data_IF_461914469452
#
_entry.id   IF_461914469452
#
_cell.length_a   1.000
_cell.length_b   1.000
_cell.length_c   1.000
_cell.angle_alpha   90.00
_cell.angle_beta   90.00
_cell.angle_gamma   90.00
#
_symmetry.space_group_name_H-M   'P 1'
#
loop_
_entity.id
_entity.type
_entity.pdbx_description
1 polymer ?
#
# COMPACT_ATOMS: atom_id res chain seq x y z
N UNK A 1 1.89 -25.19 6.85
CA UNK A 1 1.74 -23.34 6.95
C UNK A 1 2.98 -22.77 7.44
N UNK A 2 2.97 -21.65 7.28
CA UNK A 2 4.26 -20.61 7.11
C UNK A 2 3.41 -19.37 8.01
N UNK A 3 4.52 -18.91 9.12
CA UNK A 3 4.11 -18.12 10.02
C UNK A 3 5.33 -17.02 10.32
N UNK A 4 4.64 -15.86 10.16
CA UNK A 4 5.12 -14.33 10.45
C UNK A 4 4.81 -14.12 12.00
N UNK A 5 5.91 -13.01 12.18
CA UNK A 5 6.14 -12.64 13.22
C UNK A 5 5.97 -10.82 13.31
N UNK A 6 5.43 -10.23 14.61
CA UNK A 6 5.64 -9.05 14.77
C UNK A 6 6.07 -8.53 15.97
N UNK A 7 7.07 -7.64 16.38
CA UNK A 7 7.16 -7.38 17.78
C UNK A 7 7.00 -5.66 17.92
N UNK A 8 6.75 -5.20 18.65
CA UNK A 8 6.19 -3.76 19.13
C UNK A 8 6.77 -3.14 20.31
N UNK A 9 7.14 -2.17 20.42
CA UNK A 9 7.61 -1.57 21.32
C UNK A 9 7.54 -0.01 21.68
N UNK A 10 6.55 0.11 22.99
CA UNK A 10 6.71 1.73 23.38
C UNK A 10 7.75 2.67 23.47
N UNK A 11 7.51 3.67 23.19
CA UNK A 11 9.45 4.28 23.23
C UNK A 11 8.61 5.59 23.90
N UNK A 12 7.34 6.17 23.80
CA UNK A 12 6.83 7.02 25.05
C UNK A 12 5.42 7.44 24.02
N UNK A 13 4.23 7.54 25.41
CA UNK A 13 2.76 7.39 25.40
C UNK A 13 2.52 6.59 23.61
N UNK A 14 1.65 7.45 22.99
CA UNK A 14 1.27 6.47 22.14
C UNK A 14 2.33 6.17 20.85
N UNK A 15 3.81 6.49 21.23
CA UNK A 15 4.90 6.32 20.21
C UNK A 15 5.38 4.84 20.00
N UNK A 16 5.43 3.99 19.14
CA UNK A 16 5.78 2.79 19.19
C UNK A 16 6.93 2.74 18.06
N UNK A 17 7.49 1.69 17.80
CA UNK A 17 8.33 1.68 17.07
C UNK A 17 8.40 0.01 16.76
N UNK A 18 7.75 -0.88 16.15
CA UNK A 18 7.63 -2.25 15.56
C UNK A 18 8.45 -3.27 14.13
N UNK A 19 8.93 -4.22 14.67
CA UNK A 19 9.31 -4.64 13.29
C UNK A 19 8.46 -5.82 13.09
N UNK A 20 9.25 -6.84 12.04
CA UNK A 20 8.44 -7.97 11.74
C UNK A 20 10.01 -8.98 11.20
N UNK A 21 10.14 -10.21 10.46
CA UNK A 21 10.40 -11.18 10.60
C UNK A 21 12.04 -10.14 9.44
N UNK A 22 11.55 -9.32 8.72
CA UNK A 22 12.56 -8.36 7.93
C UNK A 22 13.73 -7.83 9.03
N UNK A 23 13.38 -7.60 9.88
CA UNK A 23 14.16 -7.02 10.79
C UNK A 23 14.31 -5.39 10.47
N UNK A 24 13.22 -4.51 10.05
CA UNK A 24 13.37 -3.38 9.62
C UNK A 24 12.37 -2.43 10.86
N UNK A 25 12.60 -1.95 11.50
CA UNK A 25 11.87 -0.91 12.31
C UNK A 25 11.03 0.03 11.54
N UNK A 26 9.63 0.37 11.94
CA UNK A 26 9.01 1.08 11.38
C UNK A 26 8.38 1.93 12.66
N UNK A 27 7.96 3.19 12.66
CA UNK A 27 7.77 4.14 13.71
C UNK A 27 6.12 4.26 13.84
N UNK A 28 5.46 3.87 14.03
CA UNK A 28 3.79 4.61 14.67
C UNK A 28 4.00 5.32 15.80
N UNK A 29 2.87 6.76 15.61
CA UNK A 29 2.33 8.08 16.40
C UNK A 29 1.35 8.21 15.89
N UNK A 30 0.87 8.88 17.13
CA UNK A 30 -0.39 9.87 16.81
C UNK A 30 -0.46 11.14 16.64
N UNK A 31 -1.56 12.10 16.89
CA UNK A 31 -1.23 13.40 16.73
C UNK A 31 -0.92 14.20 18.54
N UNK A 32 -0.42 15.52 18.75
CA UNK A 32 -0.37 15.35 20.00
C UNK A 32 -1.25 15.79 20.83
N UNK A 33 -2.28 15.89 20.23
CA UNK A 33 -4.01 16.30 21.03
C UNK A 33 -4.14 14.91 21.65
N UNK A 34 -3.52 13.54 21.22
CA UNK A 34 -4.29 12.57 21.27
C UNK A 34 -2.75 11.99 22.61
N UNK A 35 -1.85 13.08 22.54
CA UNK A 35 -0.72 12.39 23.43
C UNK A 35 0.59 11.68 22.57
N UNK A 36 0.44 12.27 21.25
CA UNK A 36 1.24 11.98 20.35
C UNK A 36 2.80 12.72 20.28
N UNK A 37 4.00 12.59 19.35
CA UNK A 37 4.82 13.09 19.24
C UNK A 37 4.28 13.88 17.62
N UNK A 38 3.74 13.46 16.83
CA UNK A 38 3.73 13.02 15.62
C UNK A 38 5.00 12.76 14.89
N UNK A 39 5.46 11.43 15.12
CA UNK A 39 6.90 11.30 15.06
C UNK A 39 6.93 10.17 14.03
N UNK A 40 5.86 9.73 13.78
CA UNK A 40 5.51 8.77 12.86
C UNK A 40 4.76 7.80 11.96
N UNK A 41 4.21 7.40 11.40
CA UNK A 41 2.78 7.19 10.76
C UNK A 41 1.51 6.60 11.47
N UNK A 42 0.54 7.28 11.65
CA UNK A 42 -0.46 6.53 12.24
C UNK A 42 -0.61 4.96 11.90
N UNK A 43 -0.94 3.57 12.77
CA UNK A 43 -1.29 2.46 12.78
C UNK A 43 -2.16 2.14 10.97
N UNK A 44 -3.08 2.67 11.22
CA UNK A 44 -4.24 2.29 10.16
C UNK A 44 -3.57 2.38 8.61
N UNK A 45 -2.70 4.20 8.44
CA UNK A 45 -1.76 4.65 7.38
C UNK A 45 -1.06 3.52 6.72
N UNK A 46 -0.72 2.59 7.79
CA UNK A 46 0.46 1.82 7.47
C UNK A 46 -0.77 0.55 6.65
N UNK A 47 -1.67 0.08 6.51
CA UNK A 47 -2.39 -0.49 6.12
C UNK A 47 -2.32 -0.20 4.58
N UNK A 48 -2.76 0.78 4.51
CA UNK A 48 -2.76 1.69 2.86
C UNK A 48 -1.38 1.59 2.53
N UNK A 49 -0.41 1.76 3.10
CA UNK A 49 0.96 1.37 2.53
C UNK A 49 1.32 0.18 2.27
N UNK A 50 1.43 -0.54 3.05
CA UNK A 50 1.34 -2.24 3.02
C UNK A 50 0.48 -2.59 1.38
N UNK A 51 -0.80 -1.96 1.64
CA UNK A 51 -1.66 -2.16 0.51
C UNK A 51 -0.82 -1.90 -0.62
N UNK A 52 -0.40 -0.90 -1.14
CA UNK A 52 0.27 0.16 -2.33
C UNK A 52 1.75 -0.86 -2.75
N UNK A 53 2.38 -1.22 -1.54
CA UNK A 53 3.69 -1.75 -1.53
C UNK A 53 3.78 -3.39 -1.91
N UNK A 54 2.33 -3.81 -1.59
CA UNK A 54 2.13 -5.26 -2.39
C UNK A 54 1.91 -5.27 -3.58
N UNK A 55 0.80 -4.51 -4.10
CA UNK A 55 0.41 -4.42 -5.23
C UNK A 55 1.22 -4.10 -6.42
N UNK A 56 2.26 -3.14 -6.12
CA UNK A 56 3.67 -2.61 -6.73
C UNK A 56 4.61 -3.57 -6.74
N UNK A 57 4.92 -4.43 -5.74
CA UNK A 57 5.94 -5.13 -6.33
C UNK A 57 5.11 -6.09 -7.05
N UNK A 58 4.18 -6.44 -6.99
CA UNK A 58 3.31 -7.76 -8.39
C UNK A 58 3.70 -6.94 -9.38
N UNK A 59 3.15 -5.60 -9.69
CA UNK A 59 2.95 -4.72 -10.53
C UNK A 59 4.19 -4.44 -11.74
N UNK A 60 5.14 -4.36 -11.18
CA UNK A 60 6.84 -3.84 -11.16
C UNK A 60 7.16 -5.34 -11.91
N UNK A 61 7.09 -5.93 -11.07
CA UNK A 61 7.69 -8.04 -11.32
C UNK A 61 7.02 -8.23 -13.05
N UNK A 62 5.71 -7.58 -12.88
CA UNK A 62 4.79 -8.53 -14.36
C UNK A 62 5.45 -7.71 -15.10
N UNK A 63 5.67 -6.22 -15.40
CA UNK A 63 6.07 -5.37 -16.48
C UNK A 63 7.64 -5.75 -16.84
N UNK A 64 8.12 -6.22 -15.57
CA UNK A 64 9.51 -6.63 -15.61
C UNK A 64 9.74 -7.50 -16.29
N UNK A 65 8.74 -9.06 -16.49
CA UNK A 65 8.96 -9.96 -17.16
C UNK A 65 8.23 -9.99 -18.53
N UNK A 66 7.50 -8.74 -18.94
CA UNK A 66 6.91 -8.70 -20.05
C UNK A 66 7.74 -7.56 -20.95
N UNK A 67 9.11 -7.27 -20.42
CA UNK A 67 10.14 -6.47 -20.69
C UNK A 67 9.58 -4.86 -21.09
N UNK A 68 8.66 -4.51 -20.21
CA UNK A 68 8.62 -3.18 -20.20
C UNK A 68 9.26 -2.68 -19.31
N UNK A 69 9.66 -1.32 -20.24
CA UNK A 69 10.50 -0.31 -19.54
C UNK A 69 9.92 0.98 -18.92
N UNK A 70 10.02 0.61 -17.60
CA UNK A 70 9.47 1.89 -16.71
C UNK A 70 10.78 2.95 -16.30
N UNK A 71 10.35 4.17 -16.54
CA UNK A 71 11.13 5.64 -16.06
C UNK A 71 10.65 5.68 -14.85
N UNK A 72 9.65 5.66 -14.55
CA UNK A 72 9.06 6.12 -12.69
C UNK A 72 7.99 5.22 -12.75
N UNK A 73 7.23 5.21 -11.04
CA UNK A 73 6.17 4.74 -11.02
C UNK A 73 5.42 4.96 -9.63
N UNK A 74 4.20 5.29 -9.52
CA UNK A 74 3.73 6.12 -8.60
C UNK A 74 2.32 5.31 -8.14
N UNK A 75 1.90 5.08 -6.76
CA UNK A 75 0.74 4.68 -6.69
C UNK A 75 0.26 5.52 -5.67
N UNK A 76 -0.96 6.40 -6.04
CA UNK A 76 -1.41 6.96 -5.06
C UNK A 76 -2.62 5.96 -4.78
N UNK A 77 -2.82 6.73 -3.37
CA UNK A 77 -4.17 6.01 -2.44
C UNK A 77 -4.70 6.88 -1.90
N UNK A 78 -5.82 6.76 -1.84
CA UNK A 78 -7.46 7.51 -1.30
C UNK A 78 -7.84 6.40 -0.30
N UNK A 79 -8.23 6.93 0.27
CA UNK A 79 -9.75 5.75 1.44
C UNK A 79 -10.60 6.74 2.29
N UNK A 80 -11.77 6.09 2.19
CA UNK A 80 -12.81 7.08 2.92
C UNK A 80 -13.32 6.29 4.14
N UNK A 81 -13.07 6.70 5.15
CA UNK A 81 -13.27 6.25 6.72
C UNK A 81 -14.47 6.40 7.30
N UNK A 82 -15.41 5.39 8.18
CA UNK A 82 -16.14 5.85 9.20
C UNK A 82 -15.98 7.30 10.37
N UNK A 83 -16.89 8.32 10.49
CA UNK A 83 -17.37 8.89 11.60
C UNK A 83 -16.58 8.39 12.38
N UNK A 84 -17.67 7.68 12.95
CA UNK A 84 -17.81 7.35 14.81
C UNK A 84 -16.58 5.89 14.88
N UNK A 85 -16.20 5.66 15.91
CA UNK A 85 -16.13 4.13 16.23
C UNK A 85 -16.95 3.16 16.30
N UNK A 86 -15.99 2.44 16.18
CA UNK A 86 -14.88 1.80 15.17
C UNK A 86 -14.47 2.74 14.12
N UNK A 87 -13.50 3.42 14.01
CA UNK A 87 -13.15 4.39 12.79
C UNK A 87 -12.78 3.06 11.58
N UNK A 88 -13.22 2.91 10.80
CA UNK A 88 -12.31 1.65 9.82
C UNK A 88 -13.03 1.97 8.31
N UNK A 89 -11.39 1.89 7.62
CA UNK A 89 -11.93 2.01 5.89
C UNK A 89 -13.00 1.46 5.87
N UNK A 90 -14.00 2.33 4.80
CA UNK A 90 -14.97 1.39 3.47
C UNK A 90 -14.62 1.39 2.41
N UNK A 91 -13.81 2.20 1.96
CA UNK A 91 -13.61 2.34 0.51
C UNK A 91 -11.88 2.63 0.37
N UNK A 92 -11.16 2.31 -0.78
CA UNK A 92 -9.90 2.51 -1.12
C UNK A 92 -10.02 2.21 -2.63
N UNK A 93 -9.20 3.77 -3.01
CA UNK A 93 -8.99 4.01 -4.34
C UNK A 93 -7.46 4.04 -4.60
N UNK A 94 -7.20 2.85 -5.57
CA UNK A 94 -5.55 2.81 -5.51
C UNK A 94 -5.93 3.48 -7.09
N UNK A 95 -4.38 4.75 -7.26
CA UNK A 95 -4.06 5.36 -8.70
C UNK A 95 -2.83 4.71 -8.97
N UNK A 96 -2.31 4.12 -9.85
CA UNK A 96 -1.18 3.75 -10.53
C UNK A 96 -0.95 4.40 -11.53
N UNK A 97 0.17 4.88 -11.70
CA UNK A 97 0.93 5.98 -12.49
C UNK A 97 1.97 5.36 -12.77
N UNK A 98 2.21 5.81 -14.27
CA UNK A 98 3.43 4.66 -14.76
C UNK A 98 3.95 5.90 -15.81
N UNK A 99 5.33 5.79 -15.60
CA UNK A 99 5.95 6.97 -16.36
C UNK A 99 7.04 6.47 -17.74
N UNK A 100 7.21 6.67 -18.64
CA UNK A 100 7.65 6.04 -19.52
C UNK A 100 6.87 6.41 -21.25
N UNK A 101 8.00 5.99 -22.26
CA UNK A 101 7.57 6.33 -23.93
C UNK A 101 7.12 5.30 -24.07
N UNK A 102 7.47 4.01 -23.91
CA UNK A 102 6.32 2.49 -24.62
C UNK A 102 6.09 1.62 -23.64
N UNK A 103 4.97 1.84 -23.07
CA UNK A 103 4.19 1.53 -22.22
C UNK A 103 2.81 1.58 -22.91
N UNK A 104 2.76 -0.22 -23.29
CA UNK A 104 0.97 -0.25 -23.83
C UNK A 104 0.34 -0.31 -22.60
N UNK A 105 -1.00 -0.21 -22.86
CA UNK A 105 -2.27 -0.07 -21.79
C UNK A 105 -2.21 -1.33 -21.93
N UNK A 106 -2.85 -2.55 -22.74
CA UNK A 106 -2.48 -3.53 -22.69
C UNK A 106 -1.95 -4.62 -21.36
N UNK A 107 -0.45 -4.22 -21.39
CA UNK A 107 0.60 -4.38 -20.43
C UNK A 107 0.01 -4.32 -18.93
N UNK A 108 -0.21 -3.12 -18.88
CA UNK A 108 -0.31 -2.04 -17.70
C UNK A 108 -1.67 -2.84 -16.96
N UNK A 109 -2.91 -3.18 -17.82
CA UNK A 109 -3.87 -3.85 -17.54
C UNK A 109 -4.16 -5.11 -16.98
N UNK A 110 -2.72 -5.91 -17.65
CA UNK A 110 -2.37 -6.79 -17.20
C UNK A 110 -2.29 -7.52 -15.74
N UNK A 111 -0.86 -6.63 -15.85
CA UNK A 111 -0.35 -6.51 -14.85
C UNK A 111 -1.18 -6.59 -13.37
N UNK A 112 -2.53 -5.05 -13.58
CA UNK A 112 -2.68 -4.66 -12.24
C UNK A 112 -4.00 -5.85 -12.29
N UNK A 113 -4.28 -6.35 -13.31
CA UNK A 113 -5.19 -7.25 -13.29
C UNK A 113 -4.52 -9.12 -12.32
N UNK A 114 -3.50 -9.04 -12.73
CA UNK A 114 -2.73 -10.08 -11.95
C UNK A 114 -2.54 -9.68 -10.72
N UNK A 115 -2.28 -8.63 -10.22
CA UNK A 115 -2.08 -8.41 -8.56
C UNK A 115 -3.17 -8.50 -8.01
N UNK A 116 -4.60 -7.54 -8.75
CA UNK A 116 -5.52 -7.49 -7.85
C UNK A 116 -6.36 -8.80 -7.57
N UNK A 117 -6.24 -9.38 -8.78
CA UNK A 117 -7.23 -10.58 -8.41
C UNK A 117 -6.31 -12.12 -8.41
N UNK A 118 -5.12 -11.82 -8.14
CA UNK A 118 -4.71 -13.42 -7.87
C UNK A 118 -3.64 -13.16 -6.75
N UNK A 119 -2.26 -12.19 -7.12
CA UNK A 119 -1.32 -12.44 -6.35
C UNK A 119 -1.08 -11.00 -5.23
N UNK A 120 -1.99 -10.13 -5.16
CA UNK A 120 -1.97 -9.22 -3.65
C UNK A 120 -2.71 -10.08 -2.47
N UNK A 121 -1.83 -10.54 -1.72
CA UNK A 121 -2.28 -10.87 -0.86
C UNK A 121 -2.74 -9.84 0.25
N UNK A 122 -2.38 -8.85 0.71
CA UNK A 122 -2.88 -7.72 0.93
C UNK A 122 -4.36 -7.66 0.40
N UNK A 123 -4.73 -6.99 -0.97
CA UNK A 123 -6.05 -6.72 -1.56
C UNK A 123 -7.12 -7.88 -0.98
N UNK A 124 -6.77 -9.75 -1.08
CA UNK A 124 -7.42 -10.41 -0.87
C UNK A 124 -7.83 -10.51 0.53
N UNK A 125 -6.98 -9.62 1.70
CA UNK A 125 -7.72 -9.42 3.16
C UNK A 125 -8.05 -8.38 3.22
N UNK A 126 -8.00 -7.27 2.59
CA UNK A 126 -8.05 -6.21 2.81
C UNK A 126 -9.94 -5.82 1.93
N UNK A 127 -9.74 -6.68 0.90
CA UNK A 127 -11.55 -6.56 0.17
C UNK A 127 -12.07 -7.48 1.10
N UNK A 128 -11.79 -8.17 1.53
CA UNK A 128 -13.36 -9.00 2.75
C UNK A 128 -13.37 -7.85 3.39
N UNK A 129 -13.39 -6.91 4.06
CA UNK A 129 -13.56 -5.75 4.89
C UNK A 129 -14.07 -4.39 4.30
N UNK A 130 -13.53 -3.82 2.98
CA UNK A 130 -13.74 -2.61 2.13
C UNK A 130 -14.27 -2.86 0.99
N UNK A 131 -14.49 -1.63 0.28
CA UNK A 131 -14.35 -2.21 -1.19
C UNK A 131 -13.09 -0.92 -1.72
N UNK A 132 -12.28 -1.96 -2.88
CA UNK A 132 -11.20 -1.52 -2.97
C UNK A 132 -11.18 -1.69 -4.98
N UNK A 133 -10.88 -0.01 -5.23
CA UNK A 133 -11.02 0.04 -6.35
C UNK A 133 -9.29 0.74 -7.18
N UNK A 134 -9.35 0.52 -8.05
CA UNK A 134 -8.57 0.77 -9.19
C UNK A 134 -8.55 1.84 -10.47
N UNK A 135 -7.87 2.78 -10.88
CA UNK A 135 -7.55 3.53 -11.75
C UNK A 135 -5.80 3.32 -12.21
N UNK A 136 -5.63 3.70 -13.58
CA UNK A 136 -4.47 3.99 -14.01
C UNK A 136 -4.10 4.99 -15.08
N UNK A 137 -3.33 6.02 -14.80
CA UNK A 137 -2.80 6.71 -16.24
C UNK A 137 -1.09 6.18 -16.53
N UNK A 138 -1.41 6.47 -17.66
CA UNK A 138 0.20 6.55 -17.95
C UNK A 138 0.96 7.82 -18.79
N UNK A 139 2.06 8.27 -18.23
CA UNK A 139 2.69 9.45 -18.81
C UNK A 139 3.89 9.75 -19.11
N UNK A 140 4.18 10.43 -19.71
CA UNK A 140 5.56 10.70 -20.48
C UNK A 140 6.93 10.80 -19.32
N UNK A 141 8.04 10.10 -20.02
CA UNK A 141 9.35 10.24 -18.82
C UNK A 141 9.30 11.05 -18.29
N UNK A 142 9.84 11.71 -16.83
CA UNK A 142 9.91 12.92 -16.62
C UNK A 142 11.00 13.54 -16.92
#
# INVERSE_FOLDING_TARGET
>A
MLTSTAYLRQIKGISFAGKSDSNHWVTMDGPEKFGGEGAGSRPKELLLLGLAGCTASDVTSILKKKRVKLDDFEINVSAEMTEDHPKVFTKVDLEYVFYGDNIAEKDVERAIDLSQNTYCGVTAMLQKAMEINHTYRIEKAK
#
